data_IF_527403370789
#
_entry.id   IF_527403370789
#
_cell.length_a   1.000
_cell.length_b   1.000
_cell.length_c   1.000
_cell.angle_alpha   90.00
_cell.angle_beta   90.00
_cell.angle_gamma   90.00
#
_symmetry.space_group_name_H-M   'P 1'
#
loop_
_entity.id
_entity.type
_entity.pdbx_description
1 polymer ?
#
# COMPACT_ATOMS: atom_id res chain seq x y z
N UNK A 1 -4.35 -2.99 -5.25
CA UNK A 1 -4.51 -3.98 -5.19
C UNK A 1 -3.53 -4.93 -4.99
N UNK A 2 -3.03 -5.47 -4.12
CA UNK A 2 -2.16 -6.79 -4.09
C UNK A 2 -2.50 -8.01 -4.57
N UNK A 3 -1.28 -8.43 -5.14
CA UNK A 3 -1.65 -9.95 -5.88
C UNK A 3 -0.27 -10.61 -5.27
N UNK A 4 -0.28 -11.95 -4.33
CA UNK A 4 1.19 -12.83 -4.27
C UNK A 4 1.35 -13.28 -5.98
N UNK A 5 2.21 -13.67 -6.45
CA UNK A 5 2.59 -13.73 -8.18
C UNK A 5 2.33 -12.69 -8.86
N UNK A 6 2.38 -13.08 -10.46
CA UNK A 6 2.20 -12.42 -11.57
C UNK A 6 1.01 -11.92 -11.79
N UNK A 7 0.59 -10.45 -12.07
CA UNK A 7 0.06 -9.59 -12.32
C UNK A 7 -0.35 -10.13 -14.20
N UNK A 8 -1.49 -10.30 -14.30
CA UNK A 8 -2.01 -10.33 -16.07
C UNK A 8 -2.59 -9.31 -16.46
N UNK A 9 -2.15 -8.05 -17.19
CA UNK A 9 -3.13 -6.78 -17.68
C UNK A 9 -3.89 -6.87 -18.64
N UNK A 10 -3.67 -8.13 -19.33
CA UNK A 10 -4.56 -8.24 -20.48
C UNK A 10 -6.03 -9.06 -19.97
N UNK A 11 -5.86 -9.56 -18.74
CA UNK A 11 -7.29 -10.45 -18.27
C UNK A 11 -7.69 -9.40 -17.66
N UNK A 12 -7.22 -8.81 -16.69
CA UNK A 12 -7.54 -6.84 -16.23
C UNK A 12 -8.38 -6.56 -16.92
N UNK A 13 -8.01 -5.85 -18.36
CA UNK A 13 -8.08 -5.28 -19.34
C UNK A 13 -9.70 -6.02 -19.93
N UNK A 14 -9.46 -7.16 -19.94
CA UNK A 14 -10.92 -8.11 -20.85
C UNK A 14 -11.89 -7.79 -19.86
N UNK A 15 -11.29 -7.95 -18.17
CA UNK A 15 -12.34 -8.18 -17.35
C UNK A 15 -13.35 -6.98 -17.43
N UNK A 16 -12.45 -5.57 -17.32
CA UNK A 16 -13.45 -4.16 -17.38
C UNK A 16 -14.54 -3.98 -18.82
N UNK A 17 -13.52 -4.72 -20.22
CA UNK A 17 -14.44 -4.77 -21.25
C UNK A 17 -15.44 -5.71 -21.45
N UNK A 18 -15.66 -6.72 -20.76
CA UNK A 18 -16.81 -7.29 -20.35
C UNK A 18 -17.90 -7.03 -19.96
N UNK A 19 -17.39 -5.90 -18.76
CA UNK A 19 -18.38 -4.99 -17.77
C UNK A 19 -18.44 -3.68 -18.62
N UNK A 20 -18.42 -3.97 -19.95
CA UNK A 20 -18.84 -2.31 -20.27
C UNK A 20 -17.60 -1.10 -19.77
N UNK A 21 -16.89 -1.18 -19.38
CA UNK A 21 -16.29 -0.29 -18.65
C UNK A 21 -14.96 0.58 -19.57
N UNK A 22 -14.96 1.48 -19.85
CA UNK A 22 -13.86 2.34 -20.42
C UNK A 22 -12.78 2.45 -19.42
N UNK A 23 -11.95 2.34 -19.45
CA UNK A 23 -10.90 2.57 -18.95
C UNK A 23 -9.72 3.41 -19.81
N UNK A 24 -8.92 4.47 -18.85
CA UNK A 24 -7.80 4.72 -19.31
C UNK A 24 -6.40 4.20 -18.50
N UNK A 25 -5.46 3.79 -19.46
CA UNK A 25 -4.45 2.85 -18.79
C UNK A 25 -3.28 3.60 -18.12
N UNK A 26 -3.01 4.16 -17.14
CA UNK A 26 -1.95 5.42 -16.77
C UNK A 26 -0.52 4.96 -16.97
N UNK A 27 -0.05 3.63 -16.09
CA UNK A 27 0.77 2.88 -16.26
C UNK A 27 0.51 1.38 -16.46
N UNK A 28 1.53 0.55 -17.56
CA UNK A 28 1.45 -0.78 -17.30
C UNK A 28 3.44 -1.22 -17.69
N UNK A 29 3.67 -1.63 -16.84
CA UNK A 29 4.80 -2.61 -17.07
C UNK A 29 4.88 -3.95 -16.03
N UNK A 30 6.05 -4.44 -16.08
CA UNK A 30 6.34 -5.97 -15.39
C UNK A 30 6.03 -5.28 -13.75
N UNK A 31 4.82 -6.28 -13.25
CA UNK A 31 4.67 -6.17 -12.25
C UNK A 31 3.51 -4.93 -11.71
N UNK A 32 2.96 -4.55 -12.31
CA UNK A 32 2.30 -2.93 -12.04
C UNK A 32 1.51 -2.13 -13.23
N UNK A 33 0.09 -2.41 -13.24
CA UNK A 33 -0.57 -1.93 -14.22
C UNK A 33 -1.33 -1.04 -13.26
N UNK A 34 -1.82 0.05 -13.66
CA UNK A 34 -2.61 1.45 -12.95
C UNK A 34 -3.30 1.95 -14.35
N UNK A 35 -4.66 2.06 -13.98
CA UNK A 35 -5.69 2.71 -14.61
C UNK A 35 -6.73 3.20 -14.11
N UNK A 36 -7.64 4.18 -14.58
CA UNK A 36 -8.28 5.17 -14.38
C UNK A 36 -9.88 4.68 -15.06
N UNK A 37 -10.97 4.36 -13.98
CA UNK A 37 -12.25 3.79 -14.63
C UNK A 37 -13.35 5.02 -13.69
N UNK A 38 -13.96 5.33 -14.48
CA UNK A 38 -15.04 6.57 -13.98
C UNK A 38 -14.11 6.92 -12.79
N UNK A 39 -13.40 8.22 -13.03
CA UNK A 39 -12.29 8.65 -12.39
C UNK A 39 -11.79 7.87 -10.88
N UNK A 40 -12.21 7.08 -11.09
CA UNK A 40 -11.13 5.97 -9.47
C UNK A 40 -10.07 5.55 -10.29
N UNK A 41 -8.92 6.11 -9.73
CA UNK A 41 -7.47 5.18 -9.86
C UNK A 41 -7.72 4.07 -9.55
N UNK A 42 -7.11 2.78 -10.10
CA UNK A 42 -6.92 1.55 -9.77
C UNK A 42 -5.32 1.35 -10.12
N UNK A 43 -4.91 0.54 -8.78
CA UNK A 43 -3.71 -0.17 -9.44
C UNK A 43 -3.33 -1.39 -8.90
N UNK A 44 -2.90 -2.22 -9.35
CA UNK A 44 -2.79 -3.40 -9.18
C UNK A 44 -0.75 -4.06 -9.27
N UNK A 45 -0.62 -4.46 -8.56
CA UNK A 45 0.78 -4.42 -8.80
C UNK A 45 1.31 -5.81 -7.74
N UNK A 46 1.90 -6.88 -8.16
CA UNK A 46 3.15 -7.66 -7.96
C UNK A 46 3.37 -7.55 -6.37
N UNK A 47 2.88 -8.30 -5.16
CA UNK A 47 3.52 -8.43 -3.81
C UNK A 47 4.05 -9.78 -3.24
N UNK A 48 5.67 -9.51 -3.29
CA UNK A 48 6.15 -10.97 -2.96
C UNK A 48 6.07 -11.74 -2.23
N UNK A 49 5.39 -10.69 -1.01
CA UNK A 49 4.83 -11.39 0.34
C UNK A 49 3.72 -11.51 0.57
N UNK A 50 3.75 -12.84 1.41
CA UNK A 50 2.11 -13.41 1.78
C UNK A 50 1.66 -12.72 2.65
N UNK A 51 0.98 -11.84 2.57
CA UNK A 51 0.29 -11.29 4.12
C UNK A 51 -1.11 -11.90 4.28
N UNK A 52 -1.54 -11.82 5.45
CA UNK A 52 -2.97 -12.56 5.50
C UNK A 52 -4.03 -11.19 5.29
N UNK A 53 -4.67 -11.48 4.82
CA UNK A 53 -6.28 -10.82 4.33
C UNK A 53 -7.45 -10.85 4.98
N UNK A 54 -7.58 -10.83 6.70
CA UNK A 54 -8.45 -11.74 7.40
C UNK A 54 -9.53 -10.59 7.41
N UNK A 55 -10.07 -9.50 7.10
CA UNK A 55 -10.87 -8.57 7.29
C UNK A 55 -11.15 -8.53 5.35
N UNK A 56 -12.57 -9.27 5.93
CA UNK A 56 -13.57 -9.00 4.33
C UNK A 56 -14.48 -8.03 4.09
N UNK A 57 -14.44 -7.48 3.48
CA UNK A 57 -15.22 -6.27 2.57
C UNK A 57 -16.40 -6.10 1.98
N UNK A 58 -17.83 -6.58 1.74
CA UNK A 58 -18.66 -6.74 0.68
C UNK A 58 -18.32 -8.01 0.09
N UNK A 59 -18.06 -9.50 1.04
CA UNK A 59 -18.08 -10.11 0.06
C UNK A 59 -16.90 -10.40 -1.36
N UNK A 60 -16.60 -9.80 -1.56
CA UNK A 60 -15.45 -9.77 -2.59
C UNK A 60 -14.17 -8.78 -2.22
N UNK A 61 -13.78 -8.14 -1.28
CA UNK A 61 -12.57 -7.55 -1.19
C UNK A 61 -11.93 -7.65 0.48
N UNK A 62 -10.85 -8.81 -0.01
CA UNK A 62 -10.15 -8.62 1.39
C UNK A 62 -8.79 -7.82 1.75
N UNK A 63 -8.48 -7.36 2.94
CA UNK A 63 -7.69 -6.41 3.22
C UNK A 63 -7.09 -6.79 4.43
N UNK A 64 -5.75 -6.32 4.78
CA UNK A 64 -4.99 -6.76 5.79
C UNK A 64 -5.82 -6.09 7.26
N UNK A 65 -5.50 -6.48 8.29
CA UNK A 65 -5.53 -5.99 9.44
C UNK A 65 -4.66 -5.35 9.75
N UNK A 66 -5.46 -3.87 10.37
CA UNK A 66 -5.11 -3.05 11.23
C UNK A 66 -3.38 -2.93 11.29
N UNK A 67 -2.65 -4.35 12.09
CA UNK A 67 -1.34 -4.58 12.61
C UNK A 67 -0.71 -5.19 10.87
N UNK A 68 -1.37 -5.81 10.46
CA UNK A 68 -1.01 -5.83 9.03
C UNK A 68 -0.25 -4.92 7.88
N UNK A 69 -1.67 -3.62 7.60
CA UNK A 69 -1.36 -2.39 7.21
C UNK A 69 0.36 -1.83 8.25
N UNK A 70 0.26 -1.65 9.09
CA UNK A 70 1.06 -0.97 10.32
C UNK A 70 2.44 -1.58 9.82
N UNK A 71 2.54 -3.03 9.82
CA UNK A 71 3.95 -3.66 9.52
C UNK A 71 4.14 -3.86 8.12
N UNK A 72 3.47 -3.21 7.11
CA UNK A 72 3.54 -3.11 5.12
C UNK A 72 3.55 -1.56 5.04
N UNK A 73 3.64 -0.73 6.25
CA UNK A 73 4.19 0.92 5.58
C UNK A 73 5.04 1.18 6.79
N UNK A 74 5.86 0.45 7.72
CA UNK A 74 6.72 0.22 8.50
C UNK A 74 8.55 -0.21 7.76
N UNK A 75 7.53 -1.27 7.00
CA UNK A 75 8.88 -1.76 6.01
C UNK A 75 8.58 -0.68 4.72
N UNK A 76 8.03 -0.30 4.42
CA UNK A 76 7.89 0.65 3.40
C UNK A 76 8.25 2.70 3.85
N UNK A 77 8.62 2.66 5.01
CA UNK A 77 9.07 3.65 5.20
C UNK A 77 10.57 3.36 5.13
N UNK A 78 10.85 2.07 5.80
CA UNK A 78 12.77 1.87 5.15
C UNK A 78 13.02 2.53 3.83
N UNK A 79 12.01 2.22 2.82
CA UNK A 79 12.34 2.51 1.20
C UNK A 79 12.24 3.44 1.05
N UNK A 80 11.43 4.30 1.61
CA UNK A 80 10.66 5.44 0.84
C UNK A 80 10.11 6.41 2.05
N UNK A 81 10.17 7.71 1.71
CA UNK A 81 9.44 8.54 2.66
C UNK A 81 8.59 9.34 2.28
N UNK A 82 7.19 8.60 2.35
CA UNK A 82 5.88 9.40 1.81
C UNK A 82 5.65 10.18 2.81
N UNK A 83 4.73 11.12 2.78
CA UNK A 83 4.01 11.49 3.98
C UNK A 83 2.89 11.00 4.39
N UNK A 84 1.77 10.20 3.84
CA UNK A 84 0.77 9.40 4.35
C UNK A 84 1.22 8.16 4.77
N UNK A 85 2.39 7.50 4.69
CA UNK A 85 2.86 6.31 5.43
C UNK A 85 3.41 7.46 6.45
N UNK A 86 3.81 8.32 7.06
CA UNK A 86 3.78 9.15 8.32
C UNK A 86 2.62 8.65 8.80
N UNK A 87 1.71 9.69 8.64
CA UNK A 87 0.63 10.03 9.58
C UNK A 87 -0.29 8.49 9.29
N UNK A 88 -0.72 7.60 8.71
CA UNK A 88 -1.16 6.30 8.71
C UNK A 88 -0.46 5.35 10.15
N UNK A 89 1.06 6.02 10.03
CA UNK A 89 1.31 4.90 11.34
C UNK A 89 1.38 6.06 12.25
N UNK A 90 0.88 7.20 12.36
CA UNK A 90 1.19 7.88 13.93
C UNK A 90 -0.42 7.84 14.57
N UNK A 91 -1.22 7.79 13.44
CA UNK A 91 -2.38 7.56 14.26
C UNK A 91 -2.55 5.62 14.92
N UNK A 92 -1.88 4.93 14.08
CA UNK A 92 -2.09 3.71 14.39
C UNK A 92 -1.12 3.13 15.72
N UNK A 93 0.03 4.26 15.83
CA UNK A 93 1.37 4.07 16.98
C UNK A 93 0.22 4.65 17.98
N UNK A 94 -0.37 5.75 17.70
CA UNK A 94 -0.93 6.43 19.09
C UNK A 94 -2.01 5.67 19.80
N UNK A 95 -3.02 5.04 18.66
CA UNK A 95 -4.23 4.10 19.20
C UNK A 95 -4.18 3.27 19.37
N UNK A 96 -3.30 2.28 18.74
CA UNK A 96 -3.70 1.03 18.14
C UNK A 96 -2.72 0.06 19.12
N UNK A 97 -1.40 0.28 18.59
CA UNK A 97 -0.33 -0.74 18.58
C UNK A 97 0.77 0.30 18.90
N UNK A 98 2.15 -0.51 19.66
CA UNK A 98 3.33 -0.39 20.03
C UNK A 98 4.07 -0.28 18.90
N UNK A 99 5.30 0.04 18.73
CA UNK A 99 6.68 0.05 18.12
C UNK A 99 6.64 -1.42 18.27
N UNK A 100 6.98 -1.63 18.92
CA UNK A 100 7.01 -3.17 19.15
C UNK A 100 6.88 -4.18 18.45
N UNK A 101 5.13 -4.29 18.75
CA UNK A 101 4.28 -5.22 17.93
C UNK A 101 4.04 -4.66 16.44
N UNK A 102 4.39 -3.64 16.28
CA UNK A 102 4.79 -3.29 14.53
C UNK A 102 5.49 -3.94 14.17
N UNK A 103 6.07 -4.06 14.78
CA UNK A 103 7.73 -4.21 14.25
C UNK A 103 8.26 -5.96 14.58
N UNK A 104 7.52 -6.52 15.55
CA UNK A 104 7.29 -8.39 15.43
C UNK A 104 6.66 -8.59 14.19
N UNK A 105 5.20 -8.03 14.15
CA UNK A 105 4.82 -8.43 12.78
C UNK A 105 5.62 -7.88 11.69
N UNK A 106 6.17 -6.85 11.04
CA UNK A 106 7.08 -6.65 10.13
C UNK A 106 8.13 -7.64 10.01
N UNK A 107 8.71 -8.32 10.89
CA UNK A 107 10.05 -9.24 11.09
C UNK A 107 9.53 -10.78 10.38
N UNK A 108 8.15 -11.20 10.96
CA UNK A 108 7.45 -12.02 10.85
C UNK A 108 7.19 -12.05 8.82
N UNK A 109 6.87 -11.11 8.65
CA UNK A 109 6.41 -10.71 6.82
C UNK A 109 7.48 -10.51 6.22
N UNK A 110 8.46 -10.13 6.39
CA UNK A 110 9.95 -9.78 5.87
C UNK A 110 11.24 -10.45 6.31
N UNK A 111 11.02 -10.62 7.43
CA UNK A 111 12.48 -11.27 7.65
C UNK A 111 13.84 -10.29 8.10
N UNK A 112 14.76 -10.50 7.31
CA UNK A 112 15.81 -9.88 7.22
C UNK A 112 16.19 -8.70 6.68
N UNK A 113 14.78 -8.61 5.38
CA UNK A 113 14.75 -7.13 5.15
C UNK A 113 14.10 -6.14 5.43
N UNK A 114 13.77 -6.51 7.32
CA UNK A 114 12.96 -5.15 7.76
C UNK A 114 14.14 -5.37 8.70
N UNK A 115 14.30 -3.94 9.07
CA UNK A 115 15.01 -3.34 10.15
C UNK A 115 14.27 -2.58 11.08
N UNK A 116 13.82 -2.52 12.33
CA UNK A 116 13.59 -1.84 13.71
C UNK A 116 14.32 -0.66 13.54
N UNK A 117 15.69 -0.99 14.05
CA UNK A 117 16.79 0.23 13.58
C UNK A 117 16.27 1.05 12.64
N UNK A 118 16.08 1.22 11.24
CA UNK A 118 15.65 2.07 10.85
C UNK A 118 14.68 2.57 11.05
N UNK A 119 13.59 1.52 10.64
CA UNK A 119 12.31 2.61 11.07
C UNK A 119 12.29 3.05 12.51
N UNK A 120 12.32 3.11 13.19
CA UNK A 120 12.54 3.72 14.49
C UNK A 120 13.44 5.17 14.36
N UNK A 121 14.74 5.08 13.37
CA UNK A 121 15.49 6.35 12.62
C UNK A 121 14.59 6.91 11.67
N UNK A 122 13.67 6.81 11.17
CA UNK A 122 13.06 6.83 10.06
C UNK A 122 11.50 7.63 11.04
N UNK A 123 11.02 7.32 11.82
CA UNK A 123 10.19 7.51 12.33
C UNK A 123 10.81 9.22 12.91
N UNK A 124 11.59 9.48 13.20
CA UNK A 124 12.73 10.56 13.90
C UNK A 124 13.34 11.45 12.71
N UNK A 125 13.16 11.48 11.42
CA UNK A 125 13.67 11.62 10.63
C UNK A 125 12.56 11.99 9.18
N UNK A 126 12.20 13.45 9.26
CA UNK A 126 11.31 14.52 8.64
C UNK A 126 12.24 14.90 7.07
N UNK A 127 13.24 14.73 6.91
CA UNK A 127 14.10 16.39 5.57
C UNK A 127 13.45 14.93 4.83
N UNK A 128 13.14 15.51 3.96
CA UNK A 128 13.08 14.88 2.60
C UNK A 128 11.56 14.15 2.35
N UNK A 129 10.59 14.10 3.06
CA UNK A 129 9.59 13.70 3.14
C UNK A 129 8.70 14.03 1.45
N UNK A 130 8.22 13.45 0.93
CA UNK A 130 7.64 13.59 -0.32
C UNK A 130 5.92 14.21 0.20
N UNK A 131 5.58 15.17 -0.32
CA UNK A 131 3.92 15.70 -0.50
C UNK A 131 3.60 15.59 -1.09
N UNK A 132 3.77 15.17 -2.05
CA UNK A 132 3.19 15.23 -3.35
C UNK A 132 1.30 15.16 -3.44
N UNK A 133 0.91 14.50 -2.67
CA UNK A 133 -0.69 14.39 -2.39
C UNK A 133 -1.43 15.42 -1.85
N UNK A 134 -0.46 16.55 -1.18
CA UNK A 134 -0.89 17.78 -0.28
C UNK A 134 -1.67 18.65 -1.62
N UNK A 135 -0.76 18.58 -2.96
CA UNK A 135 -0.76 19.36 -4.05
C UNK A 135 -2.20 19.26 -4.62
N UNK A 136 -2.59 17.99 -5.08
CA UNK A 136 -3.92 17.82 -5.53
C UNK A 136 -5.00 17.56 -4.56
N UNK A 137 -4.95 18.10 -3.79
CA UNK A 137 -6.21 17.88 -2.82
C UNK A 137 -6.30 19.63 -2.38
N UNK A 138 -5.50 20.44 -2.92
CA UNK A 138 -5.70 22.17 -3.09
C UNK A 138 -6.25 23.24 -4.23
N UNK A 139 -6.86 21.41 -5.31
CA UNK A 139 -7.09 21.87 -6.49
C UNK A 139 -8.12 21.24 -6.89
N UNK A 140 -9.19 20.37 -5.64
CA UNK A 140 -10.22 19.82 -5.82
C UNK A 140 -11.36 21.83 -5.29
N UNK A 141 -12.60 21.86 -6.05
CA UNK A 141 -13.82 23.08 -6.05
C UNK A 141 -14.33 22.69 -5.06
#
# INVERSE_FOLDING_TARGET
>A
LFKNGAIHPKKILTRFKENKEDVLVTLNRQGQLNLVCRKVKFTFFNFEYDIEHPVEIEESIFIPSLLDLAAMKAFALGMRSKWKDYMDLYFILKDHYTISQVSEKAHLYFGDLYSEKLFRGQLNYFKGISFEVLLHLSFLP
#
